data_IF_963135439084
#
_entry.id   IF_963135439084
#
_cell.length_a   1.000
_cell.length_b   1.000
_cell.length_c   1.000
_cell.angle_alpha   90.00
_cell.angle_beta   90.00
_cell.angle_gamma   90.00
#
_symmetry.space_group_name_H-M   'P 1'
#
loop_
_entity.id
_entity.type
_entity.pdbx_description
1 polymer ?
#
# COMPACT_ATOMS: atom_id res chain seq x y z
N UNK A 1 68.42 -5.34 -8.53
CA UNK A 1 67.99 -5.47 -9.10
C UNK A 1 66.45 -5.07 -9.17
N UNK A 2 65.83 -4.43 -8.28
CA UNK A 2 64.32 -3.37 -8.34
C UNK A 2 64.57 -1.88 -8.42
N UNK A 3 65.87 -1.21 -8.96
CA UNK A 3 65.81 0.44 -9.30
C UNK A 3 64.34 0.61 -10.42
N UNK A 4 64.33 -0.08 -11.01
CA UNK A 4 63.35 0.46 -12.21
C UNK A 4 61.66 0.13 -11.61
N UNK A 5 61.81 -0.65 -10.86
CA UNK A 5 60.51 -1.24 -10.34
C UNK A 5 59.91 -0.71 -9.49
N UNK A 6 60.41 0.15 -8.49
CA UNK A 6 59.94 1.34 -7.36
C UNK A 6 58.90 1.43 -7.50
N UNK A 7 57.83 2.18 -8.13
CA UNK A 7 56.99 2.78 -8.34
C UNK A 7 55.86 1.60 -8.77
N UNK A 8 56.08 0.28 -8.85
CA UNK A 8 55.03 -0.92 -9.17
C UNK A 8 54.95 -1.42 -7.88
N UNK A 9 55.85 -1.06 -6.77
CA UNK A 9 55.85 -1.96 -5.58
C UNK A 9 55.20 -0.60 -5.17
N UNK A 10 55.33 0.59 -4.95
CA UNK A 10 54.43 1.52 -4.04
C UNK A 10 52.82 1.42 -4.44
N UNK A 11 52.63 1.18 -6.32
CA UNK A 11 51.16 0.99 -6.51
C UNK A 11 50.89 -0.10 -6.03
N UNK A 12 51.26 -1.25 -6.13
CA UNK A 12 50.77 -2.32 -5.34
C UNK A 12 50.41 -2.10 -3.68
N UNK A 13 51.70 -1.76 -3.26
CA UNK A 13 51.46 -1.20 -1.62
C UNK A 13 50.22 -0.02 -1.30
N UNK A 14 49.74 0.18 -2.30
CA UNK A 14 48.75 1.52 -2.01
C UNK A 14 47.64 0.56 -2.46
N UNK A 15 47.38 -0.65 -3.41
CA UNK A 15 46.14 -1.26 -3.86
C UNK A 15 46.01 -2.46 -2.89
N UNK A 16 47.00 -2.70 -1.81
CA UNK A 16 46.79 -3.34 -0.91
C UNK A 16 46.32 -2.94 0.47
N UNK A 17 47.02 -1.85 0.74
CA UNK A 17 46.17 -1.26 1.58
C UNK A 17 44.89 -0.72 1.50
N UNK A 18 44.49 0.02 0.03
CA UNK A 18 42.93 0.28 0.25
C UNK A 18 42.04 -0.66 -0.11
N UNK A 19 42.69 -2.19 -0.71
CA UNK A 19 41.70 -3.10 0.05
C UNK A 19 41.45 -3.72 1.25
N UNK A 20 42.57 -4.04 1.48
CA UNK A 20 42.33 -4.15 3.32
C UNK A 20 41.56 -3.14 3.78
N UNK A 21 41.35 -1.70 3.95
CA UNK A 21 41.06 -0.61 4.42
C UNK A 21 38.81 -1.22 4.23
N UNK A 22 39.06 -1.17 2.62
CA UNK A 22 37.55 -1.80 2.08
C UNK A 22 37.43 -2.88 3.00
N UNK A 23 37.62 -3.94 3.08
CA UNK A 23 37.52 -5.33 3.32
C UNK A 23 36.92 -4.47 5.27
N UNK A 24 37.98 -3.97 5.73
CA UNK A 24 37.67 -3.97 7.23
C UNK A 24 36.52 -2.84 7.99
N UNK A 25 36.47 -1.85 6.51
CA UNK A 25 35.41 -1.53 6.44
C UNK A 25 34.14 -1.82 6.20
N UNK A 26 34.22 -2.85 5.67
CA UNK A 26 32.93 -3.34 4.67
C UNK A 26 32.68 -4.43 6.14
N UNK A 27 33.60 -5.03 6.61
CA UNK A 27 33.31 -5.51 7.97
C UNK A 27 32.54 -4.96 9.42
N UNK A 28 32.99 -3.84 9.41
CA UNK A 28 32.37 -2.77 10.65
C UNK A 28 31.17 -2.24 9.80
N UNK A 29 30.73 -1.60 8.72
CA UNK A 29 29.17 -1.19 8.26
C UNK A 29 28.16 -2.16 8.28
N UNK A 30 28.14 -3.26 7.66
CA UNK A 30 27.70 -4.05 6.95
C UNK A 30 26.96 -5.34 8.22
N UNK A 31 25.77 -5.04 8.35
CA UNK A 31 25.34 -6.09 9.20
C UNK A 31 25.50 -7.45 9.33
N UNK A 32 25.26 -8.04 10.57
CA UNK A 32 26.07 -9.83 10.34
C UNK A 32 24.35 -10.76 9.57
N UNK A 33 23.61 -9.89 9.73
CA UNK A 33 22.22 -10.74 8.89
C UNK A 33 22.29 -10.38 7.48
N UNK A 34 23.09 -9.37 6.79
CA UNK A 34 23.07 -9.19 5.52
C UNK A 34 23.80 -10.31 4.64
N UNK A 35 22.31 -10.54 3.58
CA UNK A 35 22.64 -11.80 3.05
C UNK A 35 22.23 -13.31 3.41
N UNK A 36 21.46 -13.27 4.01
CA UNK A 36 20.87 -14.39 5.14
C UNK A 36 19.97 -14.75 4.05
N UNK A 37 18.67 -13.97 4.08
CA UNK A 37 17.60 -14.41 3.24
C UNK A 37 17.67 -13.52 1.43
N UNK A 38 18.86 -13.46 1.19
CA UNK A 38 18.83 -11.95 -0.11
C UNK A 38 19.85 -10.94 0.06
N UNK A 39 19.86 -10.62 -1.12
CA UNK A 39 20.62 -9.13 -0.76
C UNK A 39 19.97 -8.04 -0.15
N UNK A 40 19.55 -8.10 1.22
CA UNK A 40 19.25 -7.71 2.49
C UNK A 40 19.50 -7.89 3.42
N UNK A 41 19.29 -6.96 4.35
CA UNK A 41 19.56 -7.26 6.03
C UNK A 41 18.30 -8.41 6.73
N UNK A 42 18.92 -9.61 7.15
CA UNK A 42 17.34 -10.41 6.89
C UNK A 42 17.17 -9.91 8.85
N UNK A 43 17.74 -9.72 9.98
CA UNK A 43 16.85 -9.07 10.53
C UNK A 43 15.74 -7.64 11.00
N UNK A 44 15.45 -7.21 9.32
CA UNK A 44 14.29 -6.68 9.04
C UNK A 44 13.23 -7.57 9.64
N UNK A 45 13.17 -8.72 8.74
CA UNK A 45 12.12 -9.61 9.20
C UNK A 45 11.50 -9.66 10.83
N UNK A 46 12.84 -10.02 11.45
CA UNK A 46 12.05 -10.27 12.87
C UNK A 46 11.94 -8.37 13.48
N UNK A 47 12.60 -7.44 13.25
CA UNK A 47 12.11 -6.29 13.27
C UNK A 47 10.81 -5.74 12.95
N UNK A 48 10.09 -6.03 12.11
CA UNK A 48 8.84 -5.91 11.25
C UNK A 48 8.06 -6.55 12.15
N UNK A 49 8.31 -8.07 12.25
CA UNK A 49 7.12 -8.86 13.28
C UNK A 49 7.38 -8.54 14.88
N UNK A 50 8.36 -7.97 15.14
CA UNK A 50 7.55 -7.60 16.28
C UNK A 50 6.98 -6.45 16.55
N UNK A 51 6.99 -5.21 15.61
CA UNK A 51 5.77 -4.02 15.63
C UNK A 51 4.54 -4.73 16.12
N UNK A 52 4.27 -4.33 17.39
CA UNK A 52 2.73 -4.38 17.11
C UNK A 52 1.92 -3.73 16.02
N UNK A 53 1.05 -4.85 16.10
CA UNK A 53 -0.32 -5.37 15.37
C UNK A 53 -1.20 -4.02 15.53
N UNK A 54 -1.64 -3.49 14.51
CA UNK A 54 -2.37 -2.18 14.99
C UNK A 54 -3.37 -1.84 13.18
N UNK A 55 -3.60 -3.59 12.53
CA UNK A 55 -4.66 -3.38 12.24
C UNK A 55 -5.67 -5.18 12.41
N UNK A 56 -6.58 -4.67 12.42
CA UNK A 56 -8.05 -5.41 13.04
C UNK A 56 -8.16 -6.68 11.86
N UNK A 57 -7.95 -6.28 10.37
CA UNK A 57 -8.14 -7.74 9.56
C UNK A 57 -9.88 -7.15 8.95
N UNK A 58 -9.53 -8.01 8.08
CA UNK A 58 -10.86 -8.07 7.54
C UNK A 58 -12.49 -8.52 7.52
N UNK A 59 -12.28 -9.85 8.55
CA UNK A 59 -13.26 -10.96 9.03
C UNK A 59 -13.71 -9.51 10.88
N UNK A 60 -12.90 -9.29 11.29
CA UNK A 60 -13.29 -8.65 12.48
C UNK A 60 -14.26 -6.96 11.76
N UNK A 61 -13.91 -6.74 10.72
CA UNK A 61 -14.97 -5.09 10.82
C UNK A 61 -15.82 -6.16 9.68
N UNK A 62 -16.24 -7.10 9.41
CA UNK A 62 -17.59 -7.83 8.51
C UNK A 62 -18.57 -7.97 9.80
N UNK A 63 -17.34 -8.71 10.84
CA UNK A 63 -18.60 -8.95 12.00
C UNK A 63 -19.82 -7.89 12.49
N UNK A 64 -19.53 -6.88 12.56
CA UNK A 64 -19.99 -5.54 13.17
C UNK A 64 -20.44 -4.51 11.61
N UNK A 65 -20.06 -5.22 10.97
CA UNK A 65 -20.08 -4.32 9.63
C UNK A 65 -20.82 -4.35 8.49
N UNK A 66 -21.59 -5.46 8.53
CA UNK A 66 -21.89 -6.51 7.38
C UNK A 66 -22.78 -6.05 6.01
N UNK A 67 -23.85 -4.58 6.60
CA UNK A 67 -24.38 -4.08 5.67
C UNK A 67 -23.21 -2.97 4.39
N UNK A 68 -22.38 -2.66 5.12
CA UNK A 68 -21.13 -2.14 4.19
C UNK A 68 -20.43 -2.67 3.81
N UNK A 69 -20.18 -4.41 4.04
CA UNK A 69 -19.24 -5.27 3.12
C UNK A 69 -20.35 -5.77 2.38
N UNK A 70 -21.81 -5.79 2.27
CA UNK A 70 -22.47 -6.79 1.29
C UNK A 70 -22.96 -5.25 0.79
N UNK A 71 -22.75 -3.91 0.35
CA UNK A 71 -22.71 -3.10 -0.51
C UNK A 71 -21.29 -3.31 -0.92
N UNK A 72 -20.20 -3.36 -0.40
CA UNK A 72 -19.08 -3.59 -0.74
C UNK A 72 -18.24 -4.79 -1.90
N UNK A 73 -19.13 -6.04 -1.61
CA UNK A 73 -19.38 -7.07 -2.40
C UNK A 73 -19.87 -6.91 -3.98
N UNK A 74 -20.82 -5.89 -4.14
CA UNK A 74 -21.41 -5.68 -5.45
C UNK A 74 -20.53 -4.65 -6.35
N UNK A 75 -19.62 -3.75 -5.37
CA UNK A 75 -18.40 -3.10 -6.02
C UNK A 75 -17.60 -3.73 -6.39
N UNK A 76 -16.86 -2.68 -7.48
CA UNK A 76 -15.16 -2.79 -7.81
C UNK A 76 -14.28 -3.05 -6.95
N UNK A 77 -14.61 -2.16 -6.00
CA UNK A 77 -13.72 -2.34 -4.57
C UNK A 77 -13.76 -3.40 -3.42
N UNK A 78 -14.10 -4.97 -3.90
CA UNK A 78 -14.22 -5.84 -3.37
C UNK A 78 -13.27 -6.30 -2.87
N UNK A 79 -12.34 -6.42 -3.15
CA UNK A 79 -10.98 -6.66 -3.24
C UNK A 79 -10.06 -5.96 -2.18
N UNK A 80 -10.48 -4.68 -2.05
CA UNK A 80 -9.42 -3.70 -1.30
C UNK A 80 -10.07 -4.17 0.08
N UNK A 81 -9.04 -4.06 0.89
CA UNK A 81 -9.40 -4.01 2.55
C UNK A 81 -10.00 -2.58 2.58
N UNK A 82 -10.57 -2.82 3.87
CA UNK A 82 -11.16 -2.26 4.56
C UNK A 82 -10.30 -0.76 5.02
N UNK A 83 -9.41 -1.39 5.55
CA UNK A 83 -8.27 -0.56 6.24
C UNK A 83 -6.94 0.04 5.29
N UNK A 84 -7.06 -0.13 3.79
CA UNK A 84 -6.84 0.59 2.97
C UNK A 84 -6.98 1.85 2.91
N UNK A 85 -8.39 1.96 3.24
CA UNK A 85 -8.83 3.11 2.77
C UNK A 85 -9.08 3.99 4.68
N UNK A 86 -9.60 2.96 5.37
CA UNK A 86 -10.04 3.45 6.87
C UNK A 86 -8.67 3.77 7.80
N UNK A 87 -7.46 3.38 7.20
CA UNK A 87 -6.19 3.14 8.11
C UNK A 87 -6.32 1.95 9.05
N UNK A 88 -5.47 1.56 10.05
CA UNK A 88 -5.13 0.79 11.03
C UNK A 88 -6.65 1.35 12.25
N UNK A 89 -7.16 0.63 12.13
CA UNK A 89 -8.44 0.17 12.87
C UNK A 89 -8.65 -0.81 14.51
N UNK A 90 -7.47 -1.19 15.04
CA UNK A 90 -7.49 -2.31 15.67
C UNK A 90 -8.09 -2.10 17.58
N UNK A 91 -7.63 -0.77 17.04
CA UNK A 91 -8.53 0.28 18.94
C UNK A 91 -9.75 0.33 18.51
N UNK A 92 -10.40 0.70 17.13
CA UNK A 92 -11.86 0.74 17.19
C UNK A 92 -12.41 -0.77 17.42
N UNK A 93 -12.18 -1.91 16.83
CA UNK A 93 -12.52 -2.91 16.98
C UNK A 93 -12.58 -3.40 18.14
N UNK A 94 -11.74 -2.99 18.65
CA UNK A 94 -11.44 -3.60 20.64
C UNK A 94 -12.06 -2.55 21.38
N UNK A 95 -12.52 -1.86 21.15
CA UNK A 95 -13.03 -0.68 21.82
C UNK A 95 -14.00 0.65 20.78
N UNK A 96 -15.28 0.30 20.38
CA UNK A 96 -16.34 0.41 19.01
C UNK A 96 -17.15 1.87 19.29
N UNK A 97 -16.95 1.67 21.27
CA UNK A 97 -18.12 2.41 21.75
C UNK A 97 -17.71 3.75 21.96
N UNK A 98 -16.29 3.78 22.26
CA UNK A 98 -15.57 5.52 22.66
C UNK A 98 -14.40 5.48 21.44
N UNK A 99 -13.75 4.33 20.94
CA UNK A 99 -12.61 4.85 19.58
C UNK A 99 -13.89 4.89 18.37
N UNK A 100 -13.48 6.00 17.80
CA UNK A 100 -14.52 6.48 16.51
C UNK A 100 -13.24 6.67 15.56
N UNK A 101 -13.44 5.90 14.20
CA UNK A 101 -12.37 6.15 13.03
C UNK A 101 -12.74 7.52 12.52
N UNK A 102 -11.18 8.20 12.23
CA UNK A 102 -11.57 9.26 11.53
C UNK A 102 -11.90 9.70 10.40
N UNK A 103 -12.71 10.91 10.62
CA UNK A 103 -13.68 11.71 8.72
C UNK A 103 -12.25 11.36 7.81
N UNK A 104 -12.57 10.24 6.44
CA UNK A 104 -11.83 10.78 6.07
C UNK A 104 -11.92 11.82 4.94
N UNK A 105 -10.71 12.62 4.06
CA UNK A 105 -10.97 13.14 3.10
C UNK A 105 -10.82 12.73 1.77
N UNK A 106 -12.27 12.26 1.11
CA UNK A 106 -12.25 11.29 0.01
C UNK A 106 -11.65 11.74 -1.30
N UNK A 107 -11.48 12.96 -1.56
CA UNK A 107 -10.76 14.01 -2.47
C UNK A 107 -9.16 13.51 -2.67
N UNK A 108 -8.35 13.70 -1.30
CA UNK A 108 -7.29 12.95 -1.45
C UNK A 108 -6.93 11.26 -1.55
N UNK A 109 -8.10 10.73 -0.96
CA UNK A 109 -7.93 9.07 -0.08
C UNK A 109 -7.72 8.94 -2.08
N UNK A 110 -9.29 8.85 -2.10
CA UNK A 110 -9.56 8.40 -4.08
C UNK A 110 -8.41 8.78 -4.92
N UNK A 111 -7.69 9.95 -5.16
CA UNK A 111 -6.91 10.16 -5.94
C UNK A 111 -5.53 9.37 -6.09
N UNK A 112 -5.10 9.12 -4.66
CA UNK A 112 -3.94 8.24 -4.49
C UNK A 112 -3.92 7.00 -5.36
N UNK A 113 -5.10 6.56 -5.81
CA UNK A 113 -5.32 5.54 -6.79
C UNK A 113 -5.86 6.00 -8.00
N UNK A 114 -6.26 7.00 -8.02
CA UNK A 114 -7.47 7.08 -8.93
C UNK A 114 -6.59 8.51 -10.20
N UNK A 115 -5.91 9.51 -9.49
CA UNK A 115 -5.44 10.99 -10.39
C UNK A 115 -4.42 10.12 -11.62
N UNK A 116 -4.66 10.42 -12.30
CA UNK A 116 -3.85 10.05 -13.78
C UNK A 116 -2.43 9.58 -13.88
N UNK A 117 -2.17 9.17 -14.02
CA UNK A 117 -0.69 8.74 -14.14
C UNK A 117 -0.50 7.79 -15.60
N UNK A 118 1.04 8.35 -16.35
CA UNK A 118 1.18 7.83 -17.31
C UNK A 118 1.77 5.86 -16.89
N UNK A 119 2.22 5.74 -15.59
CA UNK A 119 2.65 4.45 -15.33
C UNK A 119 1.83 3.41 -15.18
N UNK A 120 0.33 3.77 -14.82
CA UNK A 120 -1.03 2.79 -15.00
C UNK A 120 -1.49 2.26 -16.08
N UNK A 121 -2.04 1.13 -15.96
CA UNK A 121 -2.59 0.25 -17.30
C UNK A 121 -3.67 1.65 -17.91
N UNK A 122 -4.01 1.89 -18.83
CA UNK A 122 -5.27 2.19 -18.91
C UNK A 122 -6.70 1.39 -19.15
N UNK A 123 -6.69 0.52 -18.46
CA UNK A 123 -7.71 -0.30 -18.29
C UNK A 123 -8.28 0.33 -16.96
N UNK A 124 -7.22 0.71 -15.97
CA UNK A 124 -7.70 0.57 -14.39
C UNK A 124 -7.70 2.84 -14.74
N UNK A 125 -9.46 2.51 -14.27
CA UNK A 125 -10.19 3.64 -13.84
C UNK A 125 -9.42 5.11 -13.43
N UNK A 126 -8.77 6.29 -14.19
CA UNK A 126 -8.30 7.33 -13.64
C UNK A 126 -9.02 8.45 -14.15
N UNK A 127 -8.64 9.48 -13.43
CA UNK A 127 -9.40 10.98 -13.81
C UNK A 127 -8.03 12.09 -13.22
N UNK A 128 -8.26 12.69 -13.98
CA UNK A 128 -7.65 14.46 -13.85
C UNK A 128 -8.88 14.81 -12.70
N UNK A 129 -8.24 15.39 -11.18
CA UNK A 129 -9.48 15.04 -10.40
C UNK A 129 -9.54 16.59 -10.52
N UNK A 130 -8.57 17.47 -10.71
CA UNK A 130 -8.99 19.06 -11.03
C UNK A 130 -10.16 19.10 -11.83
N UNK A 131 -10.18 18.51 -13.25
CA UNK A 131 -10.91 18.69 -14.09
C UNK A 131 -12.43 18.43 -14.02
N UNK A 132 -12.34 16.85 -13.42
CA UNK A 132 -13.06 15.66 -12.76
C UNK A 132 -14.36 16.36 -12.35
N UNK A 133 -13.97 16.76 -10.81
CA UNK A 133 -14.55 17.05 -9.69
C UNK A 133 -15.45 18.41 -9.29
N UNK A 134 -14.58 19.20 -10.40
CA UNK A 134 -15.00 20.77 -10.23
C UNK A 134 -14.38 20.95 -8.62
N UNK A 135 -13.56 20.64 -8.06
CA UNK A 135 -12.92 20.84 -6.30
C UNK A 135 -14.13 20.37 -5.67
N UNK A 136 -15.08 19.64 -6.01
CA UNK A 136 -15.68 19.13 -5.13
C UNK A 136 -15.27 17.71 -4.55
N UNK A 137 -15.60 17.18 -3.30
CA UNK A 137 -15.13 16.02 -2.73
C UNK A 137 -15.87 14.89 -3.81
N UNK A 138 -15.06 13.43 -4.30
CA UNK A 138 -15.33 12.49 -4.33
C UNK A 138 -16.63 11.67 -4.26
N UNK A 139 -17.32 11.37 -2.67
CA UNK A 139 -18.18 11.32 -1.93
C UNK A 139 -19.23 11.72 -2.15
N UNK A 140 -19.27 13.07 -2.94
CA UNK A 140 -20.62 13.76 -2.98
C UNK A 140 -21.53 13.37 -4.52
N UNK A 141 -20.73 12.28 -5.65
CA UNK A 141 -21.15 11.36 -6.19
C UNK A 141 -20.78 10.37 -6.44
N UNK A 142 -20.00 9.76 -5.59
CA UNK A 142 -19.49 8.60 -6.04
C UNK A 142 -19.96 7.77 -4.27
N UNK A 143 -20.60 6.65 -4.46
CA UNK A 143 -20.61 5.72 -2.73
C UNK A 143 -18.89 5.22 -2.69
N UNK A 144 -18.42 5.03 -1.49
CA UNK A 144 -17.58 4.61 -1.68
C UNK A 144 -17.13 3.38 -1.32
N UNK A 145 -18.12 3.03 -1.06
CA UNK A 145 -18.27 1.22 -1.26
C UNK A 145 -18.32 0.79 -2.17
N UNK A 146 -19.09 1.75 -3.03
CA UNK A 146 -19.88 0.86 -4.22
C UNK A 146 -19.98 2.42 -4.93
N UNK A 147 -18.54 2.83 -5.86
CA UNK A 147 -18.05 3.51 -6.48
C UNK A 147 -18.59 4.08 -7.89
N UNK A 148 -19.23 2.87 -8.44
CA UNK A 148 -20.41 2.66 -9.78
C UNK A 148 -21.25 3.39 -9.69
N UNK A 149 -21.42 4.51 -10.49
CA UNK A 149 -22.59 5.05 -10.52
C UNK A 149 -23.51 4.76 -11.81
N UNK A 150 -24.56 3.70 -11.50
CA UNK A 150 -25.19 3.46 -12.20
C UNK A 150 -26.36 4.07 -13.04
N UNK A 151 -25.99 4.15 -14.36
CA UNK A 151 -26.86 5.15 -15.13
C UNK A 151 -28.60 4.73 -14.64
N UNK A 152 -28.86 5.94 -14.94
CA UNK A 152 -30.83 5.40 -14.15
C UNK A 152 -31.38 4.72 -15.90
N UNK A 153 -30.43 4.58 -16.58
CA UNK A 153 -31.28 4.15 -18.05
C UNK A 153 -31.46 2.55 -17.72
N UNK A 154 -30.55 1.85 -17.48
CA UNK A 154 -31.02 0.19 -17.00
C UNK A 154 -31.24 -0.11 -15.47
N UNK A 155 -31.86 0.81 -15.13
CA UNK A 155 -32.60 0.13 -13.80
C UNK A 155 -34.31 0.31 -14.28
N UNK A 156 -34.54 0.74 -15.46
CA UNK A 156 -36.09 0.50 -15.95
C UNK A 156 -36.66 -0.58 -16.83
N UNK A 157 -35.53 -1.64 -16.80
CA UNK A 157 -35.73 -2.78 -17.47
C UNK A 157 -35.69 -4.33 -16.99
N UNK A 158 -35.83 -4.21 -15.80
CA UNK A 158 -36.00 -5.78 -15.20
C UNK A 158 -37.54 -5.92 -14.50
N UNK A 159 -38.29 -6.34 -15.55
CA UNK A 159 -39.42 -6.75 -14.92
C UNK A 159 -39.53 -7.50 -13.58
N UNK A 160 -40.40 -7.65 -12.37
CA UNK A 160 -40.58 -8.51 -11.22
C UNK A 160 -41.04 -9.79 -12.13
N UNK A 161 -39.59 -10.90 -12.16
CA UNK A 161 -40.75 -12.14 -12.88
C UNK A 161 -41.18 -12.72 -11.47
N UNK A 162 -42.29 -12.95 -11.24
CA UNK A 162 -43.37 -13.66 -10.42
C UNK A 162 -42.85 -15.02 -10.06
N UNK A 163 -42.73 -14.92 -8.46
CA UNK A 163 -42.96 -16.22 -8.08
C UNK A 163 -44.04 -16.89 -8.05
N UNK A 164 -44.36 -17.71 -8.84
CA UNK A 164 -45.01 -19.10 -8.93
C UNK A 164 -44.90 -20.30 -8.52
N UNK A 165 -45.84 -20.60 -7.52
CA UNK A 165 -46.10 -21.59 -6.70
C UNK A 165 -44.88 -22.84 -6.75
#
# INVERSE_FOLDING_TARGET
MFKDTEHLIRLAAVMVIAVIAFVVLRAAVVPHSFGEYGHYRGDAIAEAAARPVVHAGHDVCEACHTDVFDQKKLGKHVVIACETCHGAQLKHADDPATIKPAKLDTTILCARCHEANSAKPKTFPQVVSADHSGGLACDTCHQPHRPKIEDTAETKSKPATEAKK
#
